data_IF_249937066434
#
_entry.id   IF_249937066434
#
_cell.length_a   1.000
_cell.length_b   1.000
_cell.length_c   1.000
_cell.angle_alpha   90.00
_cell.angle_beta   90.00
_cell.angle_gamma   90.00
#
_symmetry.space_group_name_H-M   'P 1'
#
loop_
_entity.id
_entity.type
_entity.pdbx_description
1 polymer ?
#
# COMPACT_ATOMS: atom_id res chain seq x y z
N UNK A 1 2.00 -5.27 9.52
CA UNK A 1 3.21 -4.58 9.89
C UNK A 1 2.80 -2.89 9.94
N UNK A 2 3.62 -1.91 10.63
CA UNK A 2 2.93 -0.45 10.58
C UNK A 2 3.05 -0.07 9.31
N UNK A 3 2.51 0.49 8.66
CA UNK A 3 2.68 1.21 6.91
C UNK A 3 3.29 3.17 7.74
N UNK A 4 3.93 3.15 6.97
CA UNK A 4 5.11 4.34 7.54
C UNK A 4 5.21 5.00 6.02
N UNK A 5 5.65 6.31 6.14
CA UNK A 5 5.82 6.94 5.25
C UNK A 5 5.25 8.34 4.40
N UNK A 6 5.42 9.25 3.33
CA UNK A 6 4.89 10.35 3.23
C UNK A 6 4.41 10.09 1.39
N UNK A 7 3.37 10.59 0.87
CA UNK A 7 2.95 10.64 -0.89
C UNK A 7 2.54 11.91 -0.83
N UNK A 8 2.67 12.49 -2.16
CA UNK A 8 2.99 14.13 -2.48
C UNK A 8 1.32 13.85 -3.26
N UNK A 9 0.29 14.87 -2.91
CA UNK A 9 -0.72 15.15 -4.29
C UNK A 9 -1.06 15.98 -5.01
N UNK A 10 -0.40 16.35 -6.48
CA UNK A 10 -0.97 17.83 -6.93
C UNK A 10 -2.17 18.61 -6.25
N UNK A 11 -3.43 18.35 -5.56
CA UNK A 11 -4.62 19.22 -5.19
C UNK A 11 -4.41 19.08 -3.65
N UNK A 12 -3.84 17.84 -3.07
CA UNK A 12 -3.96 17.50 -1.37
C UNK A 12 -2.82 17.94 -0.83
N UNK A 13 -1.35 18.33 -1.18
CA UNK A 13 -0.33 18.55 -0.73
C UNK A 13 0.48 17.09 -0.27
N UNK A 14 1.68 17.33 0.54
CA UNK A 14 2.23 15.78 0.97
C UNK A 14 1.57 15.37 2.34
N UNK A 15 0.61 14.33 2.29
CA UNK A 15 0.15 13.33 3.28
C UNK A 15 1.38 12.46 3.78
N UNK A 16 0.91 12.59 4.91
CA UNK A 16 1.45 11.49 5.68
C UNK A 16 0.89 10.35 6.31
N UNK A 17 1.56 9.39 5.95
CA UNK A 17 0.52 7.73 6.44
C UNK A 17 0.96 6.85 7.00
N UNK A 18 -0.14 6.94 7.80
CA UNK A 18 0.49 5.76 9.20
C UNK A 18 -0.84 4.67 8.99
N UNK A 19 -0.91 3.50 10.27
CA UNK A 19 -1.49 2.80 9.86
C UNK A 19 -1.04 1.06 9.64
N UNK A 20 -1.76 0.56 9.66
CA UNK A 20 -1.44 -1.37 9.96
C UNK A 20 -1.48 -2.07 8.19
N UNK A 21 -0.65 -2.27 7.66
CA UNK A 21 -0.71 -3.72 6.48
C UNK A 21 -0.60 -4.60 6.84
N UNK A 22 -1.55 -5.45 7.01
CA UNK A 22 -1.99 -7.15 6.57
C UNK A 22 -1.13 -8.21 5.46
N UNK A 23 -0.12 -8.42 5.66
CA UNK A 23 0.38 -9.19 4.47
C UNK A 23 0.28 -10.82 4.74
N UNK A 24 -0.03 -11.69 4.10
CA UNK A 24 -0.38 -13.23 4.02
C UNK A 24 0.34 -13.97 3.34
N UNK A 25 1.25 -14.69 3.40
CA UNK A 25 2.22 -15.12 2.37
C UNK A 25 1.47 -16.46 2.62
N UNK A 26 0.37 -17.43 1.64
CA UNK A 26 -0.65 -18.63 1.63
C UNK A 26 1.15 -19.71 2.12
N UNK A 27 0.68 -20.72 3.06
CA UNK A 27 1.51 -21.39 3.02
C UNK A 27 1.29 -22.55 1.91
N UNK A 28 2.32 -22.32 1.12
CA UNK A 28 2.60 -23.10 -0.14
C UNK A 28 1.19 -22.47 -1.06
N UNK A 29 2.09 -21.92 -2.47
CA UNK A 29 1.89 -22.70 -3.65
C UNK A 29 3.03 -22.78 -4.67
N UNK A 30 4.51 -23.45 -4.58
CA UNK A 30 4.79 -23.46 -5.89
C UNK A 30 4.06 -23.88 -6.70
N UNK A 31 3.99 -22.88 -7.74
CA UNK A 31 3.54 -22.77 -8.88
C UNK A 31 4.55 -23.47 -9.71
N UNK A 32 3.95 -24.57 -10.51
CA UNK A 32 5.28 -25.29 -11.31
C UNK A 32 5.98 -23.87 -11.81
N UNK A 33 5.53 -22.83 -12.49
CA UNK A 33 6.91 -21.55 -12.94
C UNK A 33 7.38 -20.80 -11.91
N UNK A 34 7.61 -21.49 -10.87
CA UNK A 34 8.88 -20.82 -9.70
C UNK A 34 7.76 -19.21 -9.28
N UNK A 35 6.71 -19.13 -8.90
CA UNK A 35 6.37 -18.31 -8.24
C UNK A 35 5.51 -17.93 -6.72
N UNK A 36 5.45 -17.09 -6.41
CA UNK A 36 4.89 -17.02 -5.22
C UNK A 36 3.94 -16.14 -4.82
N UNK A 37 2.92 -16.40 -4.35
CA UNK A 37 1.81 -15.31 -3.97
C UNK A 37 1.74 -14.57 -3.04
N UNK A 38 1.63 -13.10 -2.69
CA UNK A 38 1.34 -12.19 -1.36
C UNK A 38 0.04 -11.82 -1.63
N UNK A 39 -0.70 -11.76 -0.76
CA UNK A 39 -1.81 -11.08 -0.41
C UNK A 39 -1.86 -9.80 0.86
N UNK A 40 -1.50 -8.70 0.27
CA UNK A 40 -1.99 -7.21 1.24
C UNK A 40 -3.40 -6.86 1.47
N UNK A 41 -3.56 -6.53 2.48
CA UNK A 41 -5.26 -5.76 3.11
C UNK A 41 -4.15 -4.66 3.70
N UNK A 42 -4.82 -3.61 3.56
CA UNK A 42 -4.34 -1.92 4.04
C UNK A 42 -5.48 -2.02 5.01
N UNK A 43 -4.89 -1.59 6.42
CA UNK A 43 -5.37 -1.48 7.38
C UNK A 43 -5.57 -0.21 8.22
N UNK A 44 -7.14 0.82 8.60
CA UNK A 44 -6.97 2.37 8.83
C UNK A 44 -5.44 2.86 8.17
N UNK A 45 -5.05 2.83 6.75
CA UNK A 45 -4.08 3.62 6.37
C UNK A 45 -4.40 5.25 6.55
N UNK A 46 -4.65 6.03 7.33
CA UNK A 46 -4.80 7.83 7.30
C UNK A 46 -3.32 8.11 7.13
N UNK A 47 -3.87 9.02 5.90
CA UNK A 47 -3.08 10.24 5.24
C UNK A 47 -3.18 11.62 5.79
N UNK A 48 -2.42 12.24 6.68
CA UNK A 48 -2.65 13.31 7.49
C UNK A 48 -2.32 14.31 6.43
N UNK A 49 -2.66 15.36 6.34
CA UNK A 49 -2.16 16.84 5.57
C UNK A 49 -2.56 17.99 6.33
N UNK A 50 -1.96 19.27 5.74
CA UNK A 50 -2.29 20.44 6.15
C UNK A 50 -3.88 21.18 5.91
N UNK A 51 -5.00 20.35 7.00
CA UNK A 51 -6.03 20.81 7.17
C UNK A 51 -7.03 19.49 5.79
N UNK A 52 -6.42 18.37 5.55
CA UNK A 52 -7.09 17.39 5.09
C UNK A 52 -6.52 16.04 5.68
N UNK A 53 -7.42 15.16 5.77
CA UNK A 53 -7.22 13.99 6.03
C UNK A 53 -7.57 12.97 4.91
N UNK A 54 -7.45 11.80 4.74
CA UNK A 54 -7.65 10.69 3.98
C UNK A 54 -7.38 9.68 4.31
N UNK A 55 -8.23 8.52 4.02
CA UNK A 55 -8.11 7.23 4.57
C UNK A 55 -7.68 6.00 3.03
N UNK A 56 -6.55 5.45 2.83
CA UNK A 56 -6.23 4.36 2.03
C UNK A 56 -6.55 2.93 2.59
N UNK A 57 -7.44 2.56 1.78
CA UNK A 57 -8.03 0.86 1.99
C UNK A 57 -8.22 0.14 0.51
N UNK A 58 -8.25 -1.07 0.91
CA UNK A 58 -7.96 -1.97 0.18
C UNK A 58 -7.15 -3.24 0.32
N UNK A 59 -7.01 -4.71 -0.83
CA UNK A 59 -6.68 -5.74 -1.16
C UNK A 59 -6.18 -5.90 -2.35
N UNK A 60 -4.83 -6.41 -2.22
CA UNK A 60 -4.43 -6.83 -3.59
C UNK A 60 -3.43 -8.07 -3.49
N UNK A 61 -3.42 -9.25 -4.22
CA UNK A 61 -3.06 -10.07 -4.70
C UNK A 61 -1.57 -10.13 -5.69
N UNK A 62 -0.75 -10.28 -5.52
CA UNK A 62 0.51 -10.57 -6.22
C UNK A 62 1.14 -11.56 -6.31
N UNK A 63 1.46 -11.46 -7.63
CA UNK A 63 2.29 -12.82 -8.26
C UNK A 63 4.02 -12.61 -8.80
N UNK A 64 4.56 -13.17 -7.96
CA UNK A 64 6.40 -12.61 -8.10
C UNK A 64 7.68 -13.73 -8.17
N UNK A 65 7.65 -13.35 -8.84
CA UNK A 65 8.83 -14.57 -8.95
C UNK A 65 9.70 -14.96 -7.26
N UNK A 66 10.11 -16.37 -7.36
CA UNK A 66 11.00 -16.93 -6.38
C UNK A 66 12.21 -15.99 -5.57
N UNK A 67 12.26 -15.30 -4.92
CA UNK A 67 13.68 -14.70 -4.05
C UNK A 67 13.13 -14.94 -3.01
N UNK A 68 14.63 -14.46 -1.88
CA UNK A 68 14.55 -14.02 -0.42
C UNK A 68 14.58 -12.57 -0.23
N UNK A 69 14.20 -12.35 -1.11
CA UNK A 69 13.67 -11.01 -0.94
C UNK A 69 12.67 -10.29 -2.00
N UNK A 70 11.53 -10.31 -1.78
CA UNK A 70 10.37 -9.43 -2.59
C UNK A 70 10.59 -8.32 -2.43
N UNK A 71 10.46 -7.71 -3.23
CA UNK A 71 10.10 -5.66 -3.37
C UNK A 71 8.76 -5.74 -4.70
N UNK A 72 7.53 -5.07 -4.17
CA UNK A 72 6.61 -4.92 -4.67
C UNK A 72 5.86 -3.59 -4.33
N UNK A 73 4.83 -3.18 -5.51
CA UNK A 73 3.90 -1.93 -4.82
C UNK A 73 3.22 -1.73 -5.41
N UNK A 74 2.30 -1.72 -3.86
CA UNK A 74 0.84 -1.75 -3.92
C UNK A 74 -0.27 -0.90 -4.27
N UNK A 75 -1.22 -0.25 -4.81
CA UNK A 75 -1.54 0.54 -5.50
C UNK A 75 -3.26 0.75 -4.00
N UNK A 76 -3.67 1.45 -3.17
CA UNK A 76 -4.49 1.47 -2.67
C UNK A 76 -5.45 2.77 -2.71
N UNK A 77 -7.08 2.44 -3.28
CA UNK A 77 -7.76 3.36 -2.97
C UNK A 77 -7.57 4.54 -2.21
N UNK A 78 -8.11 6.04 -2.10
CA UNK A 78 -7.91 6.30 -0.99
C UNK A 78 -9.85 7.20 -1.02
N UNK A 79 -10.10 7.41 0.23
CA UNK A 79 -11.51 8.03 0.30
C UNK A 79 -11.51 8.96 1.58
N UNK A 80 -11.51 10.02 1.61
CA UNK A 80 -12.16 10.90 3.06
C UNK A 80 -12.76 10.01 3.94
N UNK A 81 -12.45 10.73 4.94
CA UNK A 81 -12.76 10.32 6.35
C UNK A 81 -14.57 10.43 6.57
N UNK A 82 -15.49 9.40 6.88
CA UNK A 82 -16.65 9.83 6.58
C UNK A 82 -16.69 10.12 8.61
N UNK A 83 -18.17 11.19 8.77
CA UNK A 83 -19.05 11.87 7.08
C UNK A 83 -17.86 13.10 6.74
N UNK A 84 -18.47 13.54 5.41
CA UNK A 84 -17.65 14.80 4.46
C UNK A 84 -18.65 15.25 4.14
N UNK A 85 -18.36 16.88 4.35
CA UNK A 85 -19.35 17.93 3.93
C UNK A 85 -19.01 18.19 2.57
N UNK A 86 -19.88 18.49 1.68
CA UNK A 86 -19.81 18.98 -0.23
C UNK A 86 -18.93 20.66 0.46
N UNK A 87 -18.23 20.36 -0.41
CA UNK A 87 -17.14 21.17 -0.54
C UNK A 87 -15.41 21.67 0.72
N UNK A 88 -15.60 20.05 1.58
CA UNK A 88 -14.29 19.58 2.22
C UNK A 88 -13.36 19.38 1.12
N UNK A 89 -11.99 20.42 1.17
CA UNK A 89 -10.63 19.44 0.78
C UNK A 89 -10.71 17.76 0.61
N UNK A 90 -11.19 17.51 1.79
CA UNK A 90 -10.71 16.07 1.86
C UNK A 90 -11.64 15.02 0.89
N UNK A 91 -12.58 15.89 -0.04
CA UNK A 91 -13.10 15.75 -1.30
C UNK A 91 -12.46 14.83 -2.30
N UNK A 92 -11.64 15.39 -2.34
CA UNK A 92 -10.44 15.20 -3.54
C UNK A 92 -9.68 13.97 -2.97
N UNK A 93 -9.81 13.38 -2.10
CA UNK A 93 -9.11 12.32 -1.60
C UNK A 93 -9.82 11.41 -2.30
N UNK A 94 -11.41 11.56 -3.23
CA UNK A 94 -11.85 10.05 -4.04
C UNK A 94 -10.96 10.25 -4.86
N UNK A 95 -11.01 9.12 -5.74
CA UNK A 95 -10.12 8.77 -7.06
C UNK A 95 -8.76 8.96 -7.31
N UNK A 96 -8.22 9.37 -5.79
CA UNK A 96 -6.65 9.37 -5.38
C UNK A 96 -6.16 8.02 -5.19
N UNK A 97 -5.13 7.75 -5.37
CA UNK A 97 -4.76 6.31 -5.46
C UNK A 97 -3.48 6.69 -4.56
N UNK A 98 -2.68 5.44 -3.18
CA UNK A 98 -2.04 5.42 -2.63
C UNK A 98 -1.11 4.36 -3.15
N UNK A 99 0.64 5.01 -3.43
CA UNK A 99 0.85 3.54 -3.66
C UNK A 99 2.41 3.40 -2.43
N UNK A 100 2.02 1.60 -1.88
CA UNK A 100 2.25 1.76 -0.70
C UNK A 100 3.84 0.39 -1.68
N UNK A 101 5.13 0.72 -0.94
CA UNK A 101 6.36 0.10 -1.12
C UNK A 101 6.26 -1.16 -0.39
N UNK A 102 6.84 -2.62 -0.48
CA UNK A 102 6.39 -3.67 0.13
C UNK A 102 8.27 -4.39 0.15
N UNK A 103 8.51 -4.44 1.02
CA UNK A 103 9.63 -5.29 0.87
C UNK A 103 9.49 -6.42 2.01
N UNK A 104 9.40 -7.93 1.75
CA UNK A 104 8.93 -8.89 2.52
C UNK A 104 10.32 -10.01 2.07
N UNK A 105 10.93 -10.18 3.69
CA UNK A 105 12.15 -11.48 3.33
C UNK A 105 11.24 -12.75 3.89
N UNK A 106 11.76 -13.64 2.91
CA UNK A 106 11.85 -15.30 2.77
C UNK A 106 12.68 -16.21 2.93
N UNK A 107 12.28 -17.58 4.05
CA UNK A 107 13.47 -18.48 4.19
C UNK A 107 13.39 -19.27 2.86
N UNK A 108 13.78 -20.13 2.92
CA UNK A 108 14.03 -21.19 1.81
C UNK A 108 12.69 -22.37 1.77
N UNK A 109 12.09 -21.83 2.62
CA UNK A 109 10.72 -22.88 3.07
C UNK A 109 9.55 -21.96 2.79
N UNK A 110 9.78 -20.58 2.08
CA UNK A 110 8.76 -19.72 1.67
C UNK A 110 7.96 -19.16 2.95
N UNK A 111 8.58 -19.31 4.08
CA UNK A 111 8.17 -18.45 5.03
C UNK A 111 8.77 -17.12 5.55
N UNK A 112 7.75 -15.94 6.15
CA UNK A 112 7.92 -14.98 5.93
C UNK A 112 9.30 -14.95 7.17
N UNK A 113 10.60 -13.78 7.09
CA UNK A 113 11.81 -13.69 7.96
C UNK A 113 12.16 -12.86 8.09
N UNK A 114 12.16 -12.02 8.98
CA UNK A 114 12.68 -10.73 9.44
C UNK A 114 11.40 -9.99 9.64
N UNK A 115 11.49 -8.31 9.30
CA UNK A 115 10.49 -7.78 10.15
C UNK A 115 9.71 -7.20 8.45
N UNK A 116 8.78 -7.29 7.72
CA UNK A 116 8.47 -6.80 6.52
C UNK A 116 7.91 -5.56 6.91
N UNK A 117 8.47 -4.74 5.64
CA UNK A 117 7.87 -3.04 5.69
C UNK A 117 7.04 -2.51 4.35
N UNK A 118 6.48 -1.55 4.99
CA UNK A 118 5.21 -0.90 4.23
C UNK A 118 5.65 0.64 4.01
N UNK A 119 5.95 1.46 3.08
CA UNK A 119 6.13 3.07 3.03
C UNK A 119 4.89 3.22 1.53
N UNK A 120 4.47 4.35 2.29
CA UNK A 120 3.58 5.09 1.46
C UNK A 120 4.91 5.93 0.72
N UNK A 121 4.84 5.82 -0.42
CA UNK A 121 5.32 6.47 -1.59
C UNK A 121 4.78 7.12 -2.34
N UNK A 122 5.41 8.13 -3.39
CA UNK A 122 4.69 9.17 -4.37
C UNK A 122 4.04 8.33 -5.29
N UNK A 123 3.02 8.46 -6.09
CA UNK A 123 1.95 8.22 -6.76
C UNK A 123 3.09 8.13 -8.04
N UNK A 124 3.51 7.01 -8.68
CA UNK A 124 4.25 6.94 -9.94
C UNK A 124 3.77 7.34 -10.79
N UNK A 125 3.92 9.07 -11.64
CA UNK A 125 3.02 9.68 -12.66
C UNK A 125 3.52 8.46 -13.35
N UNK A 126 2.71 7.22 -13.80
CA UNK A 126 2.71 6.78 -15.30
C UNK A 126 2.42 7.95 -16.33
N UNK A 127 3.87 7.40 -17.08
CA UNK A 127 4.00 8.65 -18.50
C UNK A 127 2.52 8.38 -19.26
N UNK A 128 1.94 9.65 -19.22
CA UNK A 128 0.82 9.20 -20.19
C UNK A 128 1.38 8.72 -21.72
N UNK A 129 0.35 8.20 -22.29
CA UNK A 129 0.55 7.37 -23.88
C UNK A 129 0.91 8.58 -24.67
#
# INVERSE_FOLDING_TARGET
>A
MPLTGQATFADLGTLTFTGKVHVAVPPNPISPQGLRIIHTRLIDGLGTGTGVSCEARGSQHFRLATASTLEFTGTYNMVPPNPVKPGDPAEACWGKRLNVAFTVSLDDAGNVVGQPTATAVDPVEDPQP
#
